data_IF_536073587416
#
_entry.id   IF_536073587416
#
_cell.length_a   1.000
_cell.length_b   1.000
_cell.length_c   1.000
_cell.angle_alpha   90.00
_cell.angle_beta   90.00
_cell.angle_gamma   90.00
#
_symmetry.space_group_name_H-M   'P 1'
#
loop_
_entity.id
_entity.type
_entity.pdbx_description
1 polymer ?
#
# COMPACT_ATOMS: atom_id res chain seq x y z
N UNK A 1 -6.07 -14.34 -27.72
CA UNK A 1 -5.82 -15.23 -28.39
C UNK A 1 -5.77 -16.86 -28.17
N UNK A 2 -6.34 -17.43 -29.12
CA UNK A 2 -6.36 -18.71 -29.07
C UNK A 2 -5.31 -19.74 -29.07
N UNK A 3 -4.91 -20.64 -28.24
CA UNK A 3 -3.16 -21.90 -28.65
C UNK A 3 -4.10 -22.00 -29.43
N UNK A 4 -3.51 -22.87 -30.26
CA UNK A 4 -2.95 -23.68 -31.68
C UNK A 4 -3.10 -24.90 -30.95
N UNK A 5 -3.90 -25.71 -31.70
CA UNK A 5 -4.24 -27.03 -31.25
C UNK A 5 -3.06 -28.25 -31.20
N UNK A 6 -1.71 -27.64 -31.85
CA UNK A 6 -0.14 -27.98 -32.09
C UNK A 6 0.45 -28.02 -30.42
N UNK A 7 0.06 -26.83 -30.13
CA UNK A 7 0.69 -26.16 -29.10
C UNK A 7 -0.04 -26.69 -27.76
N UNK A 8 -1.16 -27.30 -27.62
CA UNK A 8 -2.15 -27.71 -25.98
C UNK A 8 -1.61 -29.07 -26.63
N UNK A 9 -1.21 -29.66 -27.63
CA UNK A 9 -0.80 -31.35 -27.86
C UNK A 9 0.73 -31.83 -27.42
N UNK A 10 1.26 -30.61 -27.47
CA UNK A 10 3.36 -30.76 -27.44
C UNK A 10 3.21 -29.93 -25.96
N UNK A 11 2.57 -29.84 -25.44
CA UNK A 11 2.50 -29.08 -23.53
C UNK A 11 3.39 -30.17 -22.88
N UNK A 12 3.04 -31.83 -22.85
CA UNK A 12 3.23 -32.83 -22.33
C UNK A 12 4.81 -33.08 -22.15
N UNK A 13 5.13 -32.75 -23.96
CA UNK A 13 6.82 -32.68 -23.86
C UNK A 13 7.33 -31.77 -22.88
N UNK A 14 6.90 -30.55 -23.58
CA UNK A 14 7.69 -29.50 -22.92
C UNK A 14 8.11 -29.67 -21.34
N UNK A 15 7.33 -30.35 -20.28
CA UNK A 15 6.81 -30.37 -19.11
C UNK A 15 7.99 -31.29 -18.86
N UNK A 16 7.84 -32.36 -19.47
CA UNK A 16 8.80 -33.64 -19.11
C UNK A 16 10.58 -32.88 -19.63
N UNK A 17 10.73 -32.34 -20.65
CA UNK A 17 12.06 -31.43 -21.03
C UNK A 17 12.08 -30.59 -19.56
N UNK A 18 11.49 -30.17 -19.13
CA UNK A 18 11.70 -29.35 -17.94
C UNK A 18 12.23 -29.85 -16.78
N UNK A 19 11.13 -31.00 -16.32
CA UNK A 19 11.43 -31.70 -15.54
C UNK A 19 12.53 -32.46 -15.05
N UNK A 20 13.20 -33.43 -16.29
CA UNK A 20 14.29 -33.87 -16.73
C UNK A 20 15.65 -32.65 -16.31
N UNK A 21 15.57 -31.68 -17.02
CA UNK A 21 16.76 -30.44 -16.83
C UNK A 21 16.33 -29.47 -15.49
N UNK A 22 15.63 -30.30 -14.84
CA UNK A 22 16.15 -29.77 -12.94
C UNK A 22 15.86 -30.72 -12.51
N UNK A 23 15.93 -31.91 -12.98
CA UNK A 23 16.75 -32.74 -11.64
C UNK A 23 18.08 -33.58 -12.08
N UNK A 24 19.02 -33.45 -13.32
CA UNK A 24 20.41 -32.85 -13.47
C UNK A 24 20.95 -32.09 -12.60
N UNK A 25 21.88 -33.04 -12.25
CA UNK A 25 23.04 -32.02 -11.14
C UNK A 25 23.20 -30.67 -12.00
N UNK A 26 23.62 -29.65 -11.29
CA UNK A 26 24.11 -27.92 -11.86
C UNK A 26 25.48 -28.40 -12.09
N UNK A 27 25.75 -28.42 -13.33
CA UNK A 27 27.13 -28.23 -13.79
C UNK A 27 27.83 -26.82 -13.68
N UNK A 28 28.40 -26.85 -12.36
CA UNK A 28 28.82 -25.73 -12.09
C UNK A 28 30.28 -25.31 -13.22
N UNK A 29 29.87 -24.42 -14.41
CA UNK A 29 30.93 -24.09 -15.32
C UNK A 29 31.17 -22.74 -14.74
N UNK A 30 32.58 -22.62 -15.09
CA UNK A 30 33.36 -21.44 -14.20
C UNK A 30 33.16 -20.18 -15.69
N UNK A 31 32.37 -19.39 -15.40
CA UNK A 31 32.48 -18.45 -16.18
C UNK A 31 33.71 -17.23 -15.83
N UNK A 32 34.23 -16.46 -16.69
CA UNK A 32 35.52 -15.75 -16.39
C UNK A 32 34.39 -14.22 -16.43
N UNK A 33 33.73 -13.58 -16.81
CA UNK A 33 33.41 -12.63 -16.98
C UNK A 33 32.55 -12.71 -15.63
N UNK A 34 31.62 -13.71 -15.35
CA UNK A 34 31.13 -13.81 -13.83
C UNK A 34 31.94 -13.28 -12.76
N UNK A 35 33.09 -13.77 -13.17
CA UNK A 35 33.97 -13.71 -12.04
C UNK A 35 34.53 -12.31 -11.63
N UNK A 36 35.23 -11.85 -13.23
CA UNK A 36 35.38 -10.15 -13.55
C UNK A 36 34.51 -9.43 -12.74
N UNK A 37 33.19 -9.28 -13.01
CA UNK A 37 32.14 -8.85 -12.14
C UNK A 37 32.06 -8.82 -10.53
N UNK A 38 32.25 -9.60 -10.27
CA UNK A 38 32.41 -10.11 -9.00
C UNK A 38 33.37 -9.97 -8.49
N UNK A 39 34.39 -9.63 -9.06
CA UNK A 39 35.52 -9.05 -8.23
C UNK A 39 35.41 -7.49 -8.68
N UNK A 40 34.77 -6.85 -9.39
CA UNK A 40 35.45 -5.14 -9.53
C UNK A 40 33.55 -5.01 -9.25
N UNK A 41 33.13 -5.71 -9.02
CA UNK A 41 31.58 -5.28 -8.36
C UNK A 41 30.98 -4.92 -6.68
N UNK A 42 32.02 -5.09 -6.11
CA UNK A 42 31.91 -4.49 -4.69
C UNK A 42 30.92 -4.21 -4.47
N UNK A 43 30.11 -2.76 -4.96
CA UNK A 43 28.91 -1.85 -4.56
C UNK A 43 28.42 -2.11 -4.64
N UNK A 44 27.64 -3.46 -6.08
CA UNK A 44 26.80 -3.49 -6.79
C UNK A 44 26.37 -5.06 -5.25
N UNK A 45 27.11 -5.95 -4.87
CA UNK A 45 26.98 -7.02 -3.85
C UNK A 45 26.73 -6.20 -2.77
N UNK A 46 27.15 -5.68 -2.18
CA UNK A 46 26.74 -4.78 -1.05
C UNK A 46 25.41 -4.31 -1.08
N UNK A 47 24.95 -3.24 -2.26
CA UNK A 47 23.31 -3.25 -1.97
C UNK A 47 22.91 -4.10 -1.92
N UNK A 48 23.35 -5.31 -2.71
CA UNK A 48 22.17 -6.82 -2.99
C UNK A 48 22.37 -7.53 -1.58
N UNK A 49 23.20 -7.31 -0.97
CA UNK A 49 23.21 -7.75 0.63
C UNK A 49 22.88 -7.01 1.23
N UNK A 50 22.11 -5.71 1.27
CA UNK A 50 21.86 -4.68 2.00
C UNK A 50 20.16 -5.11 1.50
N UNK A 51 19.69 -5.06 0.51
CA UNK A 51 18.16 -5.36 -0.21
C UNK A 51 17.58 -6.54 0.02
N UNK A 52 18.25 -7.52 0.35
CA UNK A 52 18.53 -9.50 0.44
C UNK A 52 18.16 -9.52 2.20
N UNK A 53 18.79 -8.15 2.79
CA UNK A 53 18.00 -8.18 4.46
C UNK A 53 17.44 -7.97 4.67
N UNK A 54 16.79 -6.64 3.69
CA UNK A 54 15.64 -5.86 4.14
C UNK A 54 14.46 -7.36 3.32
N UNK A 55 14.89 -7.39 2.47
CA UNK A 55 13.40 -8.14 1.95
C UNK A 55 13.47 -9.78 2.93
N UNK A 56 14.42 -10.17 3.46
CA UNK A 56 14.44 -11.38 4.47
C UNK A 56 13.97 -10.89 5.87
N UNK A 57 13.90 -9.65 6.51
CA UNK A 57 13.23 -8.98 7.37
C UNK A 57 11.90 -8.42 6.92
N UNK A 58 11.26 -8.06 5.63
CA UNK A 58 9.83 -8.12 5.22
C UNK A 58 8.56 -9.20 5.45
N UNK A 59 9.71 -10.49 4.95
CA UNK A 59 8.81 -12.02 4.94
C UNK A 59 9.17 -12.47 6.09
N UNK A 60 9.69 -12.06 7.21
CA UNK A 60 9.56 -12.61 8.02
C UNK A 60 8.52 -11.84 9.10
N UNK A 61 8.44 -10.33 8.82
CA UNK A 61 7.46 -9.72 9.43
C UNK A 61 5.74 -10.07 8.88
N UNK A 62 5.91 -10.39 7.71
CA UNK A 62 4.61 -10.94 6.73
C UNK A 62 3.90 -12.06 7.75
N UNK A 63 5.26 -13.15 7.63
CA UNK A 63 4.76 -14.60 8.30
C UNK A 63 4.57 -14.25 9.77
N UNK A 64 5.32 -13.83 10.72
CA UNK A 64 4.41 -12.96 12.10
C UNK A 64 3.42 -12.67 11.85
N UNK A 65 2.87 -11.17 11.24
CA UNK A 65 1.35 -10.74 10.62
C UNK A 65 0.09 -12.01 10.93
N UNK A 66 0.90 -12.91 9.47
CA UNK A 66 0.10 -13.57 9.79
C UNK A 66 -0.64 -15.06 10.78
N UNK A 67 0.74 -15.43 11.11
CA UNK A 67 0.95 -16.67 12.44
C UNK A 67 0.17 -15.85 12.98
N UNK A 68 0.09 -14.30 13.63
CA UNK A 68 -0.60 -13.38 14.71
C UNK A 68 -2.32 -13.55 14.53
N UNK A 69 -2.15 -12.93 13.07
CA UNK A 69 -3.69 -13.20 12.52
C UNK A 69 -4.39 -14.54 13.00
N UNK A 70 -4.29 -15.68 12.53
CA UNK A 70 -4.10 -16.85 12.93
C UNK A 70 -4.41 -17.12 14.40
N UNK A 71 -3.44 -17.19 15.03
CA UNK A 71 -3.45 -17.05 16.56
C UNK A 71 -5.01 -16.04 17.20
N UNK A 72 -4.94 -15.40 16.71
CA UNK A 72 -6.41 -14.15 16.87
C UNK A 72 -7.27 -14.87 16.89
N UNK A 73 -7.45 -15.57 15.51
CA UNK A 73 -8.58 -16.41 15.06
C UNK A 73 -8.84 -17.49 16.04
N UNK A 74 -7.83 -18.51 16.44
CA UNK A 74 -8.21 -19.69 16.54
C UNK A 74 -8.72 -19.18 18.58
N UNK A 75 -7.91 -18.30 18.89
CA UNK A 75 -8.45 -17.74 20.26
C UNK A 75 -9.62 -17.55 20.08
N UNK A 76 -10.35 -16.37 19.52
CA UNK A 76 -11.74 -16.08 19.06
C UNK A 76 -12.46 -17.07 19.11
N UNK A 77 -12.25 -18.21 18.43
CA UNK A 77 -12.79 -19.49 18.23
C UNK A 77 -13.19 -20.62 19.45
N UNK A 78 -11.63 -20.76 19.97
CA UNK A 78 -12.06 -21.08 21.34
C UNK A 78 -13.00 -20.49 22.31
N UNK A 79 -13.10 -19.33 22.22
CA UNK A 79 -13.37 -18.38 23.36
C UNK A 79 -14.92 -18.29 23.12
N UNK A 80 -15.48 -18.47 21.75
CA UNK A 80 -16.38 -18.48 21.11
C UNK A 80 -17.33 -20.21 21.64
N UNK A 81 -16.54 -21.00 21.21
CA UNK A 81 -16.39 -22.52 21.32
C UNK A 81 -16.88 -22.36 22.88
N UNK A 82 -16.11 -22.12 23.96
CA UNK A 82 -16.25 -22.31 25.46
C UNK A 82 -17.47 -21.21 26.18
N UNK A 83 -17.82 -20.34 25.03
CA UNK A 83 -19.19 -19.69 25.31
C UNK A 83 -20.35 -20.66 24.91
N UNK A 84 -20.44 -21.27 24.00
CA UNK A 84 -21.45 -21.74 23.42
C UNK A 84 -21.87 -23.17 24.81
N UNK A 85 -20.43 -23.57 25.08
CA UNK A 85 -20.43 -24.85 25.74
C UNK A 85 -21.10 -24.44 27.35
N UNK A 86 -20.46 -23.21 27.92
CA UNK A 86 -21.10 -22.65 28.98
C UNK A 86 -22.37 -21.84 29.23
N UNK A 87 -23.15 -21.44 28.08
CA UNK A 87 -24.24 -21.28 27.70
C UNK A 87 -25.13 -22.84 27.65
N UNK A 88 -25.21 -24.10 26.96
CA UNK A 88 -25.58 -25.10 26.71
C UNK A 88 -25.42 -25.55 28.21
N UNK A 89 -24.32 -24.92 28.87
CA UNK A 89 -24.38 -26.09 30.34
C UNK A 89 -25.20 -25.08 31.44
N UNK A 90 -25.67 -24.00 31.40
CA UNK A 90 -26.38 -22.96 31.84
C UNK A 90 -27.78 -23.40 31.49
N UNK A 91 -27.81 -23.73 30.18
CA UNK A 91 -29.60 -23.75 29.53
C UNK A 91 -29.76 -25.49 30.06
N UNK A 92 -28.93 -26.27 30.03
CA UNK A 92 -29.40 -27.93 30.56
C UNK A 92 -29.61 -27.63 32.52
N UNK A 93 -28.72 -27.00 32.85
CA UNK A 93 -29.05 -26.14 34.35
C UNK A 93 -30.44 -25.34 34.59
N UNK A 94 -30.55 -24.75 33.91
CA UNK A 94 -32.32 -24.23 33.71
C UNK A 94 -33.15 -24.92 33.23
N UNK A 95 -33.47 -26.38 32.83
CA UNK A 95 -34.07 -26.71 32.10
C UNK A 95 -34.47 -27.50 33.23
N UNK A 96 -34.18 -28.24 34.38
CA UNK A 96 -34.48 -28.99 35.49
C UNK A 96 -35.37 -28.38 36.25
N UNK A 97 -35.41 -26.81 36.53
CA UNK A 97 -36.37 -26.25 37.46
C UNK A 97 -37.21 -25.46 36.28
N UNK A 98 -38.29 -26.17 36.15
CA UNK A 98 -39.62 -25.32 35.94
C UNK A 98 -39.88 -25.07 34.37
N UNK A 99 -40.75 -25.88 33.96
CA UNK A 99 -41.32 -25.35 32.32
C UNK A 99 -42.12 -24.52 32.22
N UNK A 100 -42.58 -23.25 31.25
CA UNK A 100 -43.41 -22.88 30.76
C UNK A 100 -42.43 -21.99 29.35
N UNK A 101 -43.48 -22.55 27.73
CA UNK A 101 -42.73 -22.38 26.78
C UNK A 101 -43.50 -20.61 26.63
N UNK A 102 -42.82 -19.94 26.55
CA UNK A 102 -43.32 -18.61 26.09
C UNK A 102 -42.59 -18.08 24.96
N UNK A 103 -43.89 -17.63 24.49
CA UNK A 103 -44.01 -17.30 23.11
C UNK A 103 -42.82 -16.34 22.54
N UNK A 104 -42.04 -16.42 20.82
CA UNK A 104 -42.15 -15.47 19.74
C UNK A 104 -41.87 -13.94 20.53
N UNK A 105 -40.97 -13.54 20.95
CA UNK A 105 -40.33 -12.32 20.53
C UNK A 105 -39.86 -11.88 19.61
N UNK A 106 -40.26 -12.08 18.30
CA UNK A 106 -39.50 -11.99 17.24
C UNK A 106 -38.61 -10.13 17.33
N UNK A 107 -37.51 -10.47 16.75
CA UNK A 107 -36.67 -9.08 16.70
C UNK A 107 -37.67 -7.65 15.89
N UNK A 108 -38.34 -6.74 16.76
CA UNK A 108 -38.76 -5.65 15.83
C UNK A 108 -37.85 -4.81 16.35
N UNK A 109 -37.21 -4.34 14.93
CA UNK A 109 -36.12 -3.62 14.63
C UNK A 109 -36.26 -2.20 15.49
N UNK A 110 -35.35 -1.52 15.89
CA UNK A 110 -34.92 0.06 16.48
C UNK A 110 -36.18 0.67 15.58
N UNK A 111 -37.56 0.89 16.01
CA UNK A 111 -38.24 1.98 16.09
C UNK A 111 -37.43 3.38 16.32
N UNK A 112 -37.19 4.14 15.23
CA UNK A 112 -36.77 5.40 14.87
C UNK A 112 -37.91 6.70 15.51
N UNK A 113 -38.14 6.68 16.83
CA UNK A 113 -38.52 7.50 17.48
C UNK A 113 -38.25 7.46 18.62
N UNK A 114 -37.00 8.60 19.44
CA UNK A 114 -37.27 9.37 20.58
C UNK A 114 -36.16 10.28 20.65
N UNK A 115 -35.99 11.34 20.05
CA UNK A 115 -34.90 12.39 20.33
C UNK A 115 -35.49 13.22 18.88
N UNK A 116 -35.56 14.35 18.96
CA UNK A 116 -35.57 15.37 18.19
C UNK A 116 -34.46 15.96 17.53
N UNK A 117 -33.21 14.79 17.78
CA UNK A 117 -32.00 14.93 16.82
C UNK A 117 -32.18 14.92 15.43
N UNK A 118 -32.42 15.67 14.70
CA UNK A 118 -32.71 16.37 13.21
C UNK A 118 -31.03 15.55 11.95
N UNK A 119 -31.97 14.17 11.22
CA UNK A 119 -30.98 13.40 10.85
C UNK A 119 -29.82 14.46 10.11
N UNK A 120 -28.28 13.92 10.40
CA UNK A 120 -27.16 14.57 9.63
C UNK A 120 -27.32 15.19 8.11
N UNK A 121 -28.43 13.95 7.57
CA UNK A 121 -28.57 14.08 6.04
C UNK A 121 -29.80 15.17 5.85
N UNK A 122 -29.99 15.97 4.29
CA UNK A 122 -30.92 16.02 3.53
C UNK A 122 -31.27 15.68 3.05
N UNK A 123 -32.36 14.78 3.01
CA UNK A 123 -32.70 13.56 2.29
C UNK A 123 -33.74 14.91 0.89
N UNK A 124 -33.02 14.51 -0.41
CA UNK A 124 -33.46 15.09 -1.56
C UNK A 124 -33.81 13.94 -2.38
N UNK A 125 -35.48 13.67 -3.21
CA UNK A 125 -35.65 12.88 -3.63
C UNK A 125 -35.83 13.72 -5.53
N UNK A 126 -35.12 12.88 -6.04
CA UNK A 126 -35.32 13.19 -8.18
C UNK A 126 -36.09 11.87 -8.36
N UNK A 127 -36.76 12.30 -8.57
CA UNK A 127 -38.00 11.32 -9.45
C UNK A 127 -37.45 11.88 -11.25
N UNK A 128 -37.18 10.47 -11.78
CA UNK A 128 -37.16 9.96 -13.11
C UNK A 128 -38.30 9.05 -13.29
N UNK A 129 -38.91 9.23 -14.81
CA UNK A 129 -39.82 8.68 -15.29
C UNK A 129 -40.02 6.97 -14.78
N UNK A 130 -38.93 6.55 -15.00
CA UNK A 130 -38.55 4.88 -14.93
C UNK A 130 -38.04 4.14 -13.23
N UNK A 131 -37.23 5.58 -12.66
CA UNK A 131 -37.49 4.85 -11.26
C UNK A 131 -36.76 6.09 -10.37
N UNK A 132 -36.78 5.90 -8.97
CA UNK A 132 -36.44 6.56 -7.90
C UNK A 132 -34.81 6.43 -7.66
N UNK A 133 -33.71 7.23 -7.21
CA UNK A 133 -32.72 7.26 -6.61
C UNK A 133 -32.52 8.17 -5.95
N UNK A 134 -32.25 7.17 -4.16
CA UNK A 134 -32.22 8.16 -3.60
C UNK A 134 -30.15 8.69 -3.43
N UNK A 135 -29.88 9.55 -3.69
CA UNK A 135 -28.71 10.35 -4.37
C UNK A 135 -28.26 10.83 -2.12
N UNK A 136 -27.37 10.34 -2.17
CA UNK A 136 -26.43 10.86 -0.09
C UNK A 136 -25.58 11.55 -0.45
N UNK A 137 -25.28 12.96 -0.42
CA UNK A 137 -24.50 14.02 -0.46
C UNK A 137 -23.91 14.28 0.40
N UNK A 138 -22.66 13.91 0.78
CA UNK A 138 -21.99 14.34 2.01
C UNK A 138 -21.50 15.84 1.92
N UNK A 139 -21.75 16.29 2.63
CA UNK A 139 -21.49 17.86 3.39
C UNK A 139 -20.36 17.61 4.47
N UNK A 140 -18.83 18.38 3.74
CA UNK A 140 -17.90 18.19 5.08
C UNK A 140 -18.66 18.69 6.55
N UNK A 141 -18.45 18.14 7.55
CA UNK A 141 -19.44 18.41 8.59
C UNK A 141 -18.01 19.57 8.82
N UNK A 142 -18.47 21.31 8.69
CA UNK A 142 -17.36 22.12 9.44
C UNK A 142 -17.36 22.45 11.23
N UNK A 143 -17.65 21.33 11.09
CA UNK A 143 -17.81 21.40 12.82
C UNK A 143 -15.84 20.64 13.56
N UNK A 144 -14.89 20.83 13.32
CA UNK A 144 -14.11 20.29 13.00
C UNK A 144 -13.09 20.62 14.86
N UNK A 145 -14.02 21.96 14.93
CA UNK A 145 -13.83 21.24 17.29
C UNK A 145 -14.55 20.86 17.56
N UNK A 146 -15.50 20.52 17.55
CA UNK A 146 -16.14 19.04 17.89
C UNK A 146 -15.71 17.80 17.63
N UNK A 147 -15.26 17.46 16.35
CA UNK A 147 -14.51 16.12 16.12
C UNK A 147 -13.77 16.08 16.50
N UNK A 148 -12.16 17.36 16.53
CA UNK A 148 -10.98 17.00 17.23
C UNK A 148 -11.19 17.36 18.97
N UNK A 149 -12.57 17.54 19.33
CA UNK A 149 -12.41 17.03 21.10
C UNK A 149 -13.23 15.55 21.61
N UNK A 150 -14.23 14.96 20.16
CA UNK A 150 -14.47 13.62 20.07
C UNK A 150 -13.29 12.63 20.10
N UNK A 151 -12.38 13.22 19.12
CA UNK A 151 -11.01 12.10 18.92
C UNK A 151 -9.65 12.44 19.47
N UNK A 152 -10.09 13.77 20.66
CA UNK A 152 -8.85 13.75 21.47
C UNK A 152 -7.73 14.50 21.11
N UNK A 153 -7.83 15.18 19.79
CA UNK A 153 -7.03 16.23 19.01
C UNK A 153 -6.80 17.79 19.44
N UNK A 154 -5.73 17.91 20.05
CA UNK A 154 -5.76 19.41 19.82
C UNK A 154 -5.02 20.27 18.53
N UNK A 155 -6.12 20.92 18.50
CA UNK A 155 -5.55 21.82 17.02
C UNK A 155 -5.01 22.77 17.19
N UNK A 156 -4.66 23.45 18.64
CA UNK A 156 -3.61 24.55 18.81
C UNK A 156 -2.74 23.98 18.26
N UNK A 157 -2.22 22.60 18.32
CA UNK A 157 -0.68 21.66 18.45
C UNK A 157 -0.68 21.49 17.37
N UNK A 158 -1.49 20.98 16.79
CA UNK A 158 -1.88 19.96 15.46
C UNK A 158 -0.84 21.13 13.92
N UNK A 159 -0.77 22.19 13.90
CA UNK A 159 -0.08 23.25 12.94
C UNK A 159 1.81 22.87 13.07
N UNK A 160 1.65 23.02 14.75
CA UNK A 160 3.36 22.94 15.36
C UNK A 160 3.79 21.40 14.62
N UNK A 161 2.72 20.61 14.93
CA UNK A 161 2.96 19.06 14.58
C UNK A 161 3.15 19.01 13.27
N UNK A 162 2.54 19.13 12.32
CA UNK A 162 3.07 19.43 11.06
C UNK A 162 3.83 20.09 10.30
N UNK A 163 4.11 21.01 10.87
CA UNK A 163 5.43 21.74 10.51
C UNK A 163 6.92 21.03 10.74
N UNK A 164 6.62 20.91 11.97
CA UNK A 164 7.80 19.26 13.03
C UNK A 164 7.91 18.15 11.80
N UNK A 165 6.87 18.04 11.39
CA UNK A 165 6.60 16.57 10.52
C UNK A 165 7.66 16.97 8.87
N UNK A 166 7.26 18.32 8.22
CA UNK A 166 7.52 18.86 7.10
C UNK A 166 8.99 18.86 7.22
N UNK A 167 9.39 19.78 7.86
CA UNK A 167 10.91 19.96 8.50
C UNK A 167 11.43 18.84 8.85
N UNK A 168 11.17 17.47 9.09
CA UNK A 168 11.96 16.31 9.52
C UNK A 168 11.80 15.67 8.13
N UNK A 169 10.77 15.31 7.36
CA UNK A 169 10.52 15.16 6.05
C UNK A 169 11.76 15.49 5.00
N UNK A 170 11.36 16.98 5.10
CA UNK A 170 13.17 17.54 4.41
C UNK A 170 13.99 17.28 4.43
N UNK A 171 14.42 17.58 5.75
CA UNK A 171 16.27 16.96 6.14
C UNK A 171 16.01 15.44 6.20
N UNK A 172 15.25 14.89 6.22
CA UNK A 172 15.23 13.49 5.73
C UNK A 172 15.66 13.29 3.94
N UNK A 173 15.14 14.29 2.82
CA UNK A 173 14.98 14.05 1.93
C UNK A 173 16.51 14.47 1.25
N UNK A 174 17.00 15.53 1.79
CA UNK A 174 18.05 15.87 1.95
C UNK A 174 18.90 15.00 2.19
N UNK A 175 19.14 14.17 3.77
CA UNK A 175 20.34 13.18 3.50
C UNK A 175 20.10 12.26 2.94
N UNK A 176 19.10 11.83 2.30
CA UNK A 176 18.74 11.03 1.03
C UNK A 176 19.40 11.25 -0.19
N UNK A 177 19.88 12.69 -0.30
CA UNK A 177 20.27 13.31 -1.64
C UNK A 177 18.90 13.21 -2.65
N UNK A 178 17.50 13.06 -2.31
CA UNK A 178 16.42 13.04 -3.27
C UNK A 178 15.72 14.73 -3.28
N UNK A 179 16.52 15.37 -2.38
CA UNK A 179 15.75 17.03 -2.75
C UNK A 179 14.94 17.22 -4.54
N UNK A 180 14.46 17.64 -4.42
CA UNK A 180 13.78 18.42 -5.47
C UNK A 180 14.58 19.56 -5.72
N UNK A 181 15.66 19.41 -6.48
CA UNK A 181 16.69 20.42 -6.72
C UNK A 181 15.60 22.08 -7.74
N UNK A 182 16.13 22.50 -7.72
CA UNK A 182 15.16 23.95 -8.49
C UNK A 182 15.29 23.34 -9.74
N UNK A 183 14.04 23.45 -10.22
CA UNK A 183 14.05 23.19 -12.06
C UNK A 183 15.00 24.45 -12.33
N UNK A 184 15.75 23.54 -12.97
CA UNK A 184 17.16 24.94 -14.25
C UNK A 184 16.42 25.32 -15.05
N UNK A 185 16.22 26.49 -15.07
CA UNK A 185 15.94 27.61 -16.05
C UNK A 185 16.37 27.19 -17.81
N UNK A 186 15.48 26.50 -18.45
CA UNK A 186 15.72 26.31 -19.70
C UNK A 186 16.38 27.44 -20.47
N UNK A 187 17.81 27.13 -21.09
CA UNK A 187 18.59 27.78 -21.63
C UNK A 187 17.89 28.63 -22.55
N UNK A 188 17.34 30.06 -23.07
CA UNK A 188 17.09 30.45 -24.09
C UNK A 188 17.69 30.31 -25.15
N UNK A 189 18.38 29.36 -25.96
CA UNK A 189 19.47 29.59 -26.94
C UNK A 189 18.52 30.95 -28.11
N UNK A 190 19.62 31.97 -28.00
CA UNK A 190 19.61 32.82 -28.70
C UNK A 190 20.57 32.39 -29.99
N UNK A 191 20.48 32.77 -30.87
CA UNK A 191 21.57 32.54 -31.71
C UNK A 191 22.45 33.87 -31.62
N UNK A 192 23.67 33.51 -31.52
CA UNK A 192 24.60 34.20 -31.60
C UNK A 192 24.87 35.41 -32.50
N UNK A 193 24.78 36.74 -32.38
CA UNK A 193 24.85 37.80 -33.44
C UNK A 193 25.75 37.67 -34.11
N UNK A 194 25.72 38.27 -35.92
CA UNK A 194 26.56 37.98 -36.26
C UNK A 194 28.57 38.54 -35.82
N UNK A 195 28.19 39.64 -35.25
CA UNK A 195 29.07 40.04 -34.63
C UNK A 195 29.96 39.09 -33.66
N UNK A 196 28.81 38.57 -32.80
CA UNK A 196 29.70 38.22 -31.64
C UNK A 196 29.83 36.49 -31.98
N UNK A 197 29.34 35.26 -33.38
CA UNK A 197 29.64 34.52 -33.91
C UNK A 197 31.04 34.88 -34.51
N UNK A 198 31.16 36.06 -35.27
CA UNK A 198 32.84 36.56 -35.84
C UNK A 198 33.85 36.71 -34.74
N UNK A 199 33.50 37.24 -33.59
CA UNK A 199 34.45 37.47 -32.31
C UNK A 199 34.90 35.77 -31.83
N UNK A 200 33.86 34.99 -31.81
CA UNK A 200 34.18 33.51 -31.53
C UNK A 200 34.79 32.69 -32.33
N UNK A 201 34.56 32.76 -33.60
CA UNK A 201 35.87 32.13 -34.28
C UNK A 201 37.15 32.71 -34.57
N UNK A 202 37.09 34.23 -34.14
CA UNK A 202 38.42 34.60 -33.84
C UNK A 202 39.17 34.52 -32.96
N UNK A 203 38.39 34.07 -31.32
CA UNK A 203 39.07 33.65 -30.62
C UNK A 203 39.66 32.29 -30.30
N UNK A 204 38.45 31.07 -31.39
CA UNK A 204 38.99 30.00 -31.71
C UNK A 204 40.49 29.95 -32.30
N UNK A 205 40.26 30.71 -33.53
CA UNK A 205 42.04 30.59 -34.26
C UNK A 205 42.97 31.06 -33.86
N UNK A 206 42.77 32.25 -32.48
CA UNK A 206 43.76 32.61 -32.28
C UNK A 206 44.11 31.71 -31.10
N UNK A 207 43.47 31.08 -30.70
CA UNK A 207 43.93 29.62 -29.45
C UNK A 207 44.34 27.96 -30.15
N UNK A 208 43.77 28.26 -31.78
CA UNK A 208 44.40 27.24 -32.33
C UNK A 208 45.98 27.51 -33.06
N UNK A 209 46.46 28.96 -32.87
CA UNK A 209 47.38 29.03 -33.54
C UNK A 209 48.29 29.64 -32.31
N UNK A 210 47.85 29.53 -31.01
CA UNK A 210 48.39 29.62 -29.87
C UNK A 210 48.92 27.92 -29.39
N UNK A 211 48.58 26.93 -29.91
CA UNK A 211 49.26 25.41 -29.78
C UNK A 211 50.22 24.94 -30.97
#
# INVERSE_FOLDING_TARGET
MERKNRQILSRGQKYKQKAARTRGAPEVVFDKDSRLEYLTGFHKRKVERQKKAQEFAKEQERLARVEERRKQREQRRSEMEQQLESARAAMIGSLDSDGEASEEESWHGFSDSEGGVRPILKRHQDVYDDATVEIETLEPNDNFAYLARLNNVALERSEKVLDDSIDRAKKYAEFLGVEDKPKQKKKKFRYLTKAERRANQRKATSNKRRK
#
